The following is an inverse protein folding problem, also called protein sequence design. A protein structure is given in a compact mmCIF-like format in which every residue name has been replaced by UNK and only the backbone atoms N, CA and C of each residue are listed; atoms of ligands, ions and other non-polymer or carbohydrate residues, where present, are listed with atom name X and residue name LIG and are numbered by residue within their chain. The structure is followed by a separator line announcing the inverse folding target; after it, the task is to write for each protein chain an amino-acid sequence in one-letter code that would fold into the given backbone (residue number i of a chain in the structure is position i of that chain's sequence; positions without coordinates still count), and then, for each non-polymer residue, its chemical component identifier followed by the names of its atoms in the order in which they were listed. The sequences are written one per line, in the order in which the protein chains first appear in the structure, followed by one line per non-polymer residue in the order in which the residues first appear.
data_IF_571672967196
#
_entry.id   IF_571672967196
#
_cell.length_a   1.000
_cell.length_b   1.000
_cell.length_c   1.000
_cell.angle_alpha   90.00
_cell.angle_beta   90.00
_cell.angle_gamma   90.00
#
_symmetry.space_group_name_H-M   'P 1'
#
loop_
_entity.id
_entity.type
_entity.pdbx_description
1 polymer ?
#
# COMPACT_ATOMS: atom_id res chain seq x y z
N UNK A 1 -3.09 -9.28 -24.72
CA UNK A 1 -3.59 -8.85 -22.70
C UNK A 1 -2.83 -7.54 -22.76
N UNK A 2 -4.04 -6.69 -22.33
CA UNK A 2 -3.59 -5.59 -22.15
C UNK A 2 -2.72 -5.25 -20.91
N UNK A 3 -1.47 -4.44 -20.83
CA UNK A 3 -1.14 -4.09 -19.79
C UNK A 3 -1.83 -4.13 -18.76
N UNK A 4 -1.74 -4.35 -17.47
CA UNK A 4 -2.32 -3.88 -16.17
C UNK A 4 -2.10 -2.72 -15.88
N UNK A 5 -2.67 -1.30 -15.65
CA UNK A 5 -2.02 -0.42 -15.31
C UNK A 5 -2.19 0.17 -13.50
N UNK A 6 -1.12 -0.53 -12.37
CA UNK A 6 -1.13 0.32 -11.42
C UNK A 6 -0.31 1.32 -11.18
N UNK A 7 -1.53 2.31 -10.41
CA UNK A 7 -0.73 3.56 -9.73
C UNK A 7 -0.61 3.18 -8.62
N UNK A 8 -0.36 4.60 -7.39
CA UNK A 8 -0.59 4.57 -6.30
C UNK A 8 -1.12 5.92 -5.84
N UNK A 9 -2.13 6.55 -5.42
CA UNK A 9 -2.10 7.47 -5.07
C UNK A 9 -2.06 8.32 -3.33
N UNK A 10 -1.40 9.11 -2.70
CA UNK A 10 -1.44 9.29 -1.29
C UNK A 10 -2.08 10.55 -1.08
N UNK A 11 -3.24 10.61 -0.76
CA UNK A 11 -3.97 11.64 0.02
C UNK A 11 -4.11 11.82 1.60
N UNK A 12 -4.13 13.39 1.66
CA UNK A 12 -4.50 13.67 3.22
C UNK A 12 -4.21 15.09 3.45
N UNK A 13 -4.32 15.59 5.21
CA UNK A 13 -4.09 17.36 5.01
C UNK A 13 -3.06 17.72 5.57
N UNK A 14 -1.99 17.67 4.84
CA UNK A 14 -0.92 18.37 5.53
C UNK A 14 -0.94 19.23 6.95
N UNK A 15 -0.32 19.20 7.68
CA UNK A 15 -0.29 19.97 8.98
C UNK A 15 1.05 20.22 9.67
N UNK A 16 1.83 20.82 9.42
CA UNK A 16 3.21 20.61 10.09
C UNK A 16 3.79 19.41 9.42
N UNK A 17 4.56 18.94 10.48
CA UNK A 17 5.06 17.49 10.46
C UNK A 17 4.33 16.38 10.18
N UNK A 18 3.13 16.22 10.08
CA UNK A 18 1.87 15.32 10.25
C UNK A 18 0.96 15.70 8.81
N UNK A 19 0.35 14.30 8.23
CA UNK A 19 -0.23 14.45 7.30
C UNK A 19 -1.81 13.69 8.35
N UNK A 20 -2.50 14.71 7.74
CA UNK A 20 -3.86 13.56 8.58
C UNK A 20 -4.48 13.40 7.82
N UNK A 21 -5.87 12.16 7.89
CA UNK A 21 -6.32 11.46 7.32
C UNK A 21 -5.67 10.85 6.28
N UNK A 22 -4.55 10.40 6.31
CA UNK A 22 -3.29 9.50 5.52
C UNK A 22 -3.71 8.41 4.57
N UNK A 23 -4.73 8.44 3.74
CA UNK A 23 -4.58 7.31 2.83
C UNK A 23 -3.84 6.64 1.71
N UNK A 24 -3.75 5.40 1.61
CA UNK A 24 -2.46 4.99 0.24
C UNK A 24 -3.98 4.28 -1.01
N UNK A 25 -3.95 4.55 -1.90
CA UNK A 25 -4.97 4.44 -2.77
C UNK A 25 -4.67 3.99 -4.20
N UNK A 26 -4.97 2.27 -4.83
CA UNK A 26 -4.57 1.43 -4.96
C UNK A 26 -5.57 1.87 -6.91
N UNK A 27 -5.38 2.02 -7.58
CA UNK A 27 -6.48 2.41 -9.20
C UNK A 27 -5.75 1.44 -9.57
N UNK A 28 -6.38 0.60 -10.32
CA UNK A 28 -6.36 -0.22 -11.38
C UNK A 28 -7.35 -0.30 -12.25
N UNK A 29 -7.06 -0.34 -14.27
CA UNK A 29 -8.39 0.46 -14.55
C UNK A 29 -9.69 0.73 -14.06
N UNK A 30 -10.54 0.31 -14.18
CA UNK A 30 -11.40 0.93 -13.43
C UNK A 30 -11.96 0.79 -11.93
N UNK A 31 -10.89 -0.23 -11.53
CA UNK A 31 -11.39 -0.13 -9.90
C UNK A 31 -10.21 0.51 -8.94
N UNK A 32 -10.60 0.68 -7.99
CA UNK A 32 -10.11 1.36 -7.15
C UNK A 32 -10.10 0.87 -5.74
N UNK A 33 -8.90 1.18 -4.80
CA UNK A 33 -9.37 0.37 -3.55
C UNK A 33 -7.93 1.38 -2.11
N UNK A 34 -8.67 1.63 -1.54
CA UNK A 34 -7.85 2.13 -0.38
C UNK A 34 -7.36 0.99 0.70
N UNK A 35 -6.03 1.05 0.53
CA UNK A 35 -5.17 -0.31 1.14
C UNK A 35 -4.60 0.20 2.66
N UNK A 36 -4.60 1.44 2.66
CA UNK A 36 -3.99 2.49 3.62
C UNK A 36 -4.74 3.38 4.05
N UNK A 37 -5.70 3.34 6.22
CA UNK A 37 -5.69 4.41 5.91
C UNK A 37 -5.55 5.02 7.81
N UNK A 38 -4.88 5.74 7.88
CA UNK A 38 -4.92 6.24 9.08
C UNK A 38 -5.01 7.71 9.50
N UNK A 39 -5.46 7.85 10.52
CA UNK A 39 -5.78 9.59 11.43
C UNK A 39 -4.38 10.05 11.27
N UNK A 40 -3.14 9.73 11.34
CA UNK A 40 -1.82 10.51 11.19
C UNK A 40 -0.90 9.62 10.49
N UNK A 41 0.18 10.47 9.66
CA UNK A 41 1.72 9.72 8.97
C UNK A 41 2.53 10.93 9.17
N UNK A 42 3.78 10.91 9.69
CA UNK A 42 4.80 11.82 9.71
C UNK A 42 5.18 11.94 8.11
N UNK A 43 5.78 13.12 7.42
CA UNK A 43 6.13 13.33 6.67
C UNK A 43 8.19 12.77 6.28
N UNK A 44 8.40 12.11 7.40
CA UNK A 44 10.01 11.48 7.42
C UNK A 44 9.73 10.01 6.69
N UNK A 45 8.55 9.59 6.06
CA UNK A 45 8.04 7.99 6.26
C UNK A 45 7.56 8.74 5.05
N UNK A 46 8.07 8.14 4.26
CA UNK A 46 6.86 7.47 2.85
C UNK A 46 6.47 6.06 1.95
N UNK A 47 5.22 5.96 2.06
CA UNK A 47 4.92 4.52 1.49
C UNK A 47 5.27 3.95 0.36
N UNK A 48 6.17 2.90 -0.19
CA UNK A 48 6.23 2.92 -1.57
C UNK A 48 6.43 1.99 -2.18
N UNK A 49 5.65 1.14 -3.28
CA UNK A 49 5.73 0.12 -3.63
C UNK A 49 7.53 -0.31 -4.35
N UNK A 50 7.27 -1.58 -3.68
CA UNK A 50 8.85 -2.32 -3.37
C UNK A 50 9.14 -3.31 -4.73
N UNK A 51 7.73 -4.34 -4.91
CA UNK A 51 7.45 -4.79 -5.92
C UNK A 51 5.72 -5.22 -6.03
N UNK A 52 5.64 -5.28 -7.55
CA UNK A 52 4.54 -5.93 -8.08
C UNK A 52 4.97 -6.93 -8.97
N UNK A 53 3.87 -8.14 -9.05
CA UNK A 53 3.95 -8.98 -9.58
C UNK A 53 3.02 -10.86 -9.41
N UNK A 54 3.63 -11.79 -9.81
CA UNK A 54 2.45 -12.96 -9.58
C UNK A 54 3.39 -13.81 -8.63
N UNK A 55 2.93 -13.50 -7.29
CA UNK A 55 3.86 -14.08 -6.38
C UNK A 55 3.47 -16.00 -5.89
N UNK A 56 2.44 -16.09 -5.95
CA UNK A 56 1.57 -17.17 -5.73
C UNK A 56 1.17 -18.22 -6.79
N UNK A 57 1.63 -17.25 -8.16
CA UNK A 57 1.02 -18.15 -9.70
C UNK A 57 -0.72 -18.34 -10.16
N UNK A 58 -1.42 -17.48 -9.78
CA UNK A 58 -2.91 -17.58 -10.23
C UNK A 58 -3.03 -16.71 -11.27
N UNK A 59 -1.66 -16.19 -11.85
CA UNK A 59 -1.76 -15.18 -12.91
C UNK A 59 -2.46 -13.75 -12.62
N UNK A 60 -2.61 -13.17 -11.25
CA UNK A 60 -2.80 -12.04 -11.07
C UNK A 60 -1.70 -11.24 -9.93
N UNK A 61 -1.75 -9.96 -10.00
CA UNK A 61 -1.00 -9.06 -9.55
C UNK A 61 -0.91 -8.80 -7.93
N UNK A 62 -0.23 -9.37 -7.71
CA UNK A 62 0.36 -9.53 -5.74
C UNK A 62 1.17 -8.21 -5.61
N UNK A 63 1.15 -7.92 -4.59
CA UNK A 63 1.87 -6.39 -4.38
C UNK A 63 2.93 -6.33 -2.58
N UNK A 64 4.35 -6.54 -2.88
CA UNK A 64 4.85 -6.18 -2.10
C UNK A 64 5.37 -4.26 -1.81
N UNK A 65 4.49 -3.71 -0.36
CA UNK A 65 4.71 -2.59 0.16
C UNK A 65 5.57 -2.48 1.05
N UNK A 66 6.18 -1.26 1.16
CA UNK A 66 6.67 -0.63 2.35
C UNK A 66 5.68 0.60 3.05
N UNK A 67 4.75 0.44 4.01
CA UNK A 67 3.98 1.59 4.54
C UNK A 67 4.62 2.30 5.75
N UNK A 68 6.24 2.43 5.79
CA UNK A 68 6.92 3.10 6.45
C UNK A 68 6.21 4.56 6.88
N UNK A 69 5.83 5.34 8.07
CA UNK A 69 5.20 6.83 8.24
C UNK A 69 6.13 6.92 8.92
N UNK A 70 7.09 6.85 9.70
CA UNK A 70 8.25 7.28 10.11
C UNK A 70 9.55 7.30 9.94
N UNK A 71 10.33 8.06 10.32
CA UNK A 71 11.94 8.07 10.34
C UNK A 71 12.93 6.49 10.41
N UNK A 72 12.64 6.27 12.21
CA UNK A 72 11.97 5.10 12.16
C UNK A 72 11.90 3.68 12.78
N UNK A 73 10.90 3.37 11.52
CA UNK A 73 9.83 2.83 11.08
C UNK A 73 10.56 2.07 10.00
N UNK A 74 10.24 0.86 10.09
CA UNK A 74 9.87 -0.65 8.83
C UNK A 74 8.80 -0.74 8.49
N UNK A 75 7.55 -0.97 8.03
CA UNK A 75 6.92 -1.56 7.68
C UNK A 75 6.68 -2.05 6.10
N UNK A 76 7.35 -3.34 5.90
CA UNK A 76 7.39 -4.06 5.10
C UNK A 76 5.74 -4.76 4.96
N UNK A 77 5.02 -4.95 4.07
CA UNK A 77 3.26 -5.17 3.41
C UNK A 77 3.20 -6.00 2.51
N UNK A 78 2.99 -7.26 2.56
CA UNK A 78 2.80 -8.11 1.87
C UNK A 78 0.95 -8.09 1.53
N UNK A 79 0.37 -8.19 -0.09
CA UNK A 79 -0.70 -8.11 -0.41
C UNK A 79 -1.05 -9.06 -1.16
N UNK A 80 -1.67 -9.95 -1.34
CA UNK A 80 -2.21 -11.12 -2.21
C UNK A 80 -3.77 -10.44 -3.18
N UNK A 81 -3.60 -10.62 -4.28
CA UNK A 81 -5.15 -10.57 -5.13
C UNK A 81 -5.37 -12.25 -5.16
N UNK A 82 -5.09 -13.09 -5.20
CA UNK A 82 -5.79 -14.60 -4.58
C UNK A 82 -6.86 -14.57 -3.48
N UNK A 83 -6.77 -13.42 -2.51
CA UNK A 83 -6.89 -13.73 -1.44
C UNK A 83 -7.57 -12.64 -1.32
N UNK A 84 -7.97 -11.62 -1.99
CA UNK A 84 -8.59 -10.48 -1.97
C UNK A 84 -10.61 -10.66 -2.38
N UNK A 85 -10.99 -10.01 -1.55
CA UNK A 85 -12.72 -9.92 -1.62
C UNK A 85 -12.91 -9.52 -3.60
N UNK A 86 -14.43 -10.24 -3.67
CA UNK A 86 -14.37 -9.50 -5.15
C UNK A 86 -14.67 -8.10 -5.18
N UNK A 87 -14.80 -6.61 -4.46
CA UNK A 87 -14.52 -5.85 -4.56
C UNK A 87 -13.66 -5.02 -4.54
N UNK A 88 -12.07 -6.31 -3.82
CA UNK A 88 -11.09 -5.87 -3.56
C UNK A 88 -9.61 -5.89 -5.11
N UNK A 89 -8.80 -5.16 -4.98
CA UNK A 89 -7.63 -5.57 -5.95
C UNK A 89 -6.98 -6.94 -5.20
N UNK A 90 -6.95 -6.27 -4.08
CA UNK A 90 -5.87 -7.09 -2.99
C UNK A 90 -6.16 -7.29 -1.88
N UNK A 91 -5.41 -8.11 -0.80
CA UNK A 91 -5.85 -8.52 0.57
C UNK A 91 -4.38 -7.95 1.20
N UNK A 92 -4.08 -7.17 2.32
CA UNK A 92 -2.87 -7.46 3.05
C UNK A 92 -3.34 -9.11 3.62
N UNK A 93 -2.10 -9.43 3.49
CA UNK A 93 -1.86 -10.53 4.68
C UNK A 93 -1.16 -10.83 5.07
N UNK A 94 -0.11 -10.47 5.04
CA UNK A 94 1.03 -10.47 6.12
C UNK A 94 1.43 -8.26 6.51
N UNK A 95 1.92 -8.49 7.77
CA UNK A 95 2.56 -7.20 7.94
C UNK A 95 4.06 -7.00 8.93
N UNK A 96 5.07 -6.97 8.49
CA UNK A 96 6.09 -6.78 9.25
C UNK A 96 6.71 -5.67 9.93
N UNK A 97 6.33 -5.17 10.85
CA UNK A 97 6.34 -3.86 11.98
C UNK A 97 8.07 -3.74 12.56
N UNK A 98 8.81 -2.89 12.15
CA UNK A 98 9.65 -2.63 12.89
C UNK A 98 10.31 -1.16 13.49
N UNK A 99 10.67 -0.91 14.54
CA UNK A 99 11.75 0.37 15.21
C UNK A 99 13.05 0.58 14.69
N UNK A 100 13.89 1.19 14.70
CA UNK A 100 14.84 1.43 15.12
C UNK A 100 15.14 2.51 16.39
N UNK A 101 16.41 2.74 17.34
CA UNK A 101 16.80 3.25 18.01
C UNK A 101 17.73 4.19 17.51
#
# INVERSE_FOLDING_TARGET
MSPLFLSTLCEGKEDKEVIENYKVILYSDQRRQTILNRARSYLDGSPTLRWAGDLDRDGRLDLLMDLTNHYNVSEPTLFLSSRAAANELVKKVASHRQVGC
#
